data_IF_123800691865
#
_entry.id   IF_123800691865
#
_cell.length_a   1.000
_cell.length_b   1.000
_cell.length_c   1.000
_cell.angle_alpha   90.00
_cell.angle_beta   90.00
_cell.angle_gamma   90.00
#
_symmetry.space_group_name_H-M   'P 1'
#
loop_
_entity.id
_entity.type
_entity.pdbx_description
1 polymer ?
#
# COMPACT_ATOMS: atom_id res chain seq x y z
N UNK A 1 11.98 -35.59 -38.37
CA UNK A 1 11.90 -36.66 -37.14
C UNK A 1 13.01 -37.19 -36.62
N UNK A 2 14.21 -36.97 -37.39
CA UNK A 2 15.54 -37.24 -36.90
C UNK A 2 15.42 -36.41 -35.51
N UNK A 3 14.75 -35.89 -35.03
CA UNK A 3 14.68 -35.34 -33.60
C UNK A 3 14.02 -35.78 -32.87
N UNK A 4 12.80 -36.56 -33.02
CA UNK A 4 11.69 -36.86 -32.02
C UNK A 4 12.47 -38.31 -32.00
N UNK A 5 13.26 -39.08 -32.89
CA UNK A 5 13.53 -40.74 -33.07
C UNK A 5 14.49 -40.35 -32.03
N UNK A 6 15.83 -39.57 -32.22
CA UNK A 6 16.36 -39.24 -31.00
C UNK A 6 16.18 -39.61 -29.65
N UNK A 7 15.72 -38.40 -29.63
CA UNK A 7 14.76 -38.03 -27.87
C UNK A 7 14.39 -39.11 -27.14
N UNK A 8 13.52 -40.34 -28.43
CA UNK A 8 12.66 -41.15 -27.48
C UNK A 8 13.63 -42.70 -27.50
N UNK A 9 14.73 -42.58 -28.52
CA UNK A 9 15.75 -43.52 -27.88
C UNK A 9 16.47 -42.91 -26.64
N UNK A 10 16.82 -42.11 -26.91
CA UNK A 10 17.39 -41.09 -25.34
C UNK A 10 16.92 -42.16 -24.24
N UNK A 11 15.04 -41.65 -24.10
CA UNK A 11 14.17 -41.81 -23.57
C UNK A 11 14.07 -43.48 -22.51
N UNK A 12 14.16 -44.00 -23.93
CA UNK A 12 14.48 -45.92 -23.52
C UNK A 12 15.37 -46.11 -23.35
N UNK A 13 16.76 -45.55 -23.79
CA UNK A 13 17.80 -46.34 -23.21
C UNK A 13 17.53 -45.30 -21.39
N UNK A 14 17.28 -44.43 -20.98
CA UNK A 14 17.71 -44.20 -19.45
C UNK A 14 16.37 -45.11 -18.99
N UNK A 15 15.51 -45.06 -19.24
CA UNK A 15 13.85 -45.78 -18.86
C UNK A 15 14.45 -47.30 -18.15
N UNK A 16 15.28 -47.62 -19.45
CA UNK A 16 15.73 -49.14 -19.59
C UNK A 16 16.96 -48.92 -18.24
N UNK A 17 17.52 -47.89 -18.05
CA UNK A 17 18.71 -47.65 -17.27
C UNK A 17 18.12 -47.64 -15.52
N UNK A 18 17.21 -46.65 -15.92
CA UNK A 18 16.04 -46.54 -14.31
C UNK A 18 15.67 -47.82 -14.23
N UNK A 19 15.23 -48.76 -14.67
CA UNK A 19 14.74 -49.85 -13.99
C UNK A 19 15.93 -50.80 -13.83
N UNK A 20 16.96 -50.66 -14.13
CA UNK A 20 18.06 -51.72 -13.81
C UNK A 20 18.87 -51.33 -12.56
N UNK A 21 19.38 -49.79 -12.00
CA UNK A 21 19.66 -49.23 -11.21
C UNK A 21 19.16 -49.42 -9.60
N UNK A 22 19.90 -49.74 -8.87
CA UNK A 22 19.58 -49.61 -7.12
C UNK A 22 19.08 -48.23 -6.79
N UNK A 23 18.86 -47.77 -5.81
CA UNK A 23 17.73 -47.19 -5.69
C UNK A 23 19.47 -45.34 -5.44
N UNK A 24 19.36 -44.47 -5.83
CA UNK A 24 20.17 -43.32 -5.48
C UNK A 24 20.13 -42.66 -6.51
N UNK A 25 21.53 -41.49 -6.66
CA UNK A 25 21.42 -40.27 -7.52
C UNK A 25 20.88 -40.38 -9.19
N UNK A 26 21.42 -41.94 -9.15
CA UNK A 26 21.75 -41.85 -10.60
C UNK A 26 20.39 -42.85 -11.00
N UNK A 27 19.49 -43.24 -10.30
CA UNK A 27 18.01 -43.43 -10.66
C UNK A 27 17.63 -42.54 -10.79
N UNK A 28 17.30 -41.82 -9.92
CA UNK A 28 16.92 -40.26 -10.06
C UNK A 28 16.85 -39.58 -11.66
N UNK A 29 18.11 -39.54 -11.38
CA UNK A 29 18.53 -38.95 -12.79
C UNK A 29 18.11 -39.23 -14.15
N UNK A 30 17.83 -41.08 -14.20
CA UNK A 30 17.99 -41.65 -15.40
C UNK A 30 15.85 -41.50 -15.37
N UNK A 31 15.36 -41.49 -14.46
CA UNK A 31 14.27 -41.05 -14.57
C UNK A 31 13.35 -39.53 -15.22
N UNK A 32 13.96 -38.34 -14.28
CA UNK A 32 14.27 -37.32 -14.92
C UNK A 32 14.71 -37.20 -16.26
N UNK A 33 15.38 -37.83 -17.13
CA UNK A 33 16.11 -37.41 -18.77
C UNK A 33 14.96 -38.36 -19.62
N UNK A 34 14.57 -39.62 -19.20
CA UNK A 34 13.26 -40.03 -19.53
C UNK A 34 12.46 -39.23 -19.55
N UNK A 35 11.65 -38.90 -18.92
CA UNK A 35 10.51 -37.89 -18.23
C UNK A 35 10.72 -36.86 -19.43
N UNK A 36 11.61 -36.00 -19.23
CA UNK A 36 11.80 -34.85 -19.70
C UNK A 36 12.05 -34.92 -21.41
N UNK A 37 12.95 -36.25 -21.60
CA UNK A 37 12.53 -36.28 -23.26
C UNK A 37 11.55 -36.97 -24.01
N UNK A 38 10.74 -37.81 -23.14
CA UNK A 38 9.30 -37.99 -24.19
C UNK A 38 8.48 -36.42 -23.89
N UNK A 39 8.39 -36.02 -22.76
CA UNK A 39 7.67 -34.75 -22.78
C UNK A 39 7.82 -33.72 -23.75
N UNK A 40 9.19 -32.95 -23.97
CA UNK A 40 9.70 -32.48 -24.66
C UNK A 40 9.46 -32.66 -26.16
N UNK A 41 9.81 -33.83 -26.66
CA UNK A 41 9.69 -34.83 -27.69
C UNK A 41 7.88 -34.64 -28.11
N UNK A 42 7.13 -34.89 -27.55
CA UNK A 42 5.79 -34.98 -27.37
C UNK A 42 5.30 -33.71 -27.97
N UNK A 43 5.47 -32.93 -26.62
CA UNK A 43 4.36 -31.46 -26.56
C UNK A 43 5.13 -30.30 -27.13
N UNK A 44 6.56 -30.13 -27.09
CA UNK A 44 7.81 -29.85 -28.04
C UNK A 44 7.68 -29.93 -29.19
N UNK A 45 8.24 -31.07 -29.56
CA UNK A 45 9.07 -31.58 -31.05
C UNK A 45 7.59 -31.70 -31.59
N UNK A 46 7.02 -32.89 -31.43
CA UNK A 46 5.69 -32.79 -32.05
C UNK A 46 4.45 -31.62 -32.56
N UNK A 47 4.75 -30.68 -31.47
CA UNK A 47 3.93 -29.42 -32.35
C UNK A 47 4.10 -28.96 -32.98
N UNK A 48 2.90 -28.97 -34.30
CA UNK A 48 3.56 -28.47 -35.47
C UNK A 48 3.45 -27.36 -35.63
N UNK A 49 2.97 -26.28 -34.62
CA UNK A 49 2.87 -24.75 -34.61
C UNK A 49 4.34 -24.10 -34.91
N UNK A 50 5.66 -24.61 -34.39
CA UNK A 50 6.87 -24.41 -34.56
C UNK A 50 7.44 -25.11 -35.49
N UNK A 51 8.62 -24.56 -36.30
CA UNK A 51 9.60 -25.40 -36.88
C UNK A 51 10.16 -26.51 -36.50
N UNK A 52 9.43 -27.64 -35.91
CA UNK A 52 10.20 -28.27 -35.35
C UNK A 52 9.50 -30.00 -35.75
N UNK A 53 10.15 -31.14 -35.93
CA UNK A 53 9.47 -32.28 -36.35
C UNK A 53 7.62 -32.24 -36.54
N UNK A 54 6.80 -32.15 -35.77
CA UNK A 54 5.81 -31.59 -35.77
C UNK A 54 5.32 -30.66 -37.45
N UNK A 55 6.18 -29.54 -37.01
CA UNK A 55 5.91 -28.62 -38.77
C UNK A 55 6.09 -29.75 -40.22
N UNK A 56 7.29 -30.73 -39.84
CA UNK A 56 7.58 -31.10 -41.21
C UNK A 56 6.15 -32.55 -41.15
N UNK A 57 6.11 -32.96 -40.21
CA UNK A 57 5.10 -33.82 -39.88
C UNK A 57 3.65 -33.71 -40.67
N UNK A 58 3.09 -32.60 -40.33
CA UNK A 58 1.95 -31.58 -40.85
C UNK A 58 2.23 -31.62 -42.25
N UNK A 59 3.47 -30.73 -42.54
CA UNK A 59 3.68 -30.51 -44.24
C UNK A 59 3.44 -31.85 -44.98
N UNK A 60 3.99 -33.55 -44.59
CA UNK A 60 3.97 -34.22 -45.12
C UNK A 60 2.36 -35.00 -45.36
N UNK A 61 1.70 -34.65 -44.42
CA UNK A 61 0.32 -34.81 -43.94
C UNK A 61 -0.97 -34.35 -45.04
N UNK A 62 -0.49 -32.83 -45.05
CA UNK A 62 -0.81 -32.18 -46.29
C UNK A 62 -0.22 -32.13 -47.36
N UNK A 63 0.63 -32.80 -47.66
CA UNK A 63 1.77 -32.75 -48.77
C UNK A 63 1.60 -31.36 -49.30
N UNK A 64 2.23 -30.58 -48.67
CA UNK A 64 2.06 -29.18 -48.91
C UNK A 64 3.42 -28.68 -48.84
N UNK A 65 4.72 -28.56 -49.75
CA UNK A 65 5.90 -27.69 -49.36
C UNK A 65 5.96 -26.93 -48.89
N UNK A 66 6.45 -26.23 -48.37
CA UNK A 66 6.68 -24.48 -47.62
C UNK A 66 5.41 -24.18 -47.35
N UNK A 67 4.53 -24.75 -46.48
CA UNK A 67 3.36 -24.82 -46.03
C UNK A 67 3.72 -23.63 -44.78
N UNK A 68 4.09 -23.13 -44.19
CA UNK A 68 4.32 -22.01 -43.12
C UNK A 68 4.39 -20.30 -44.31
N UNK A 69 5.32 -20.28 -45.03
CA UNK A 69 5.63 -19.27 -45.55
C UNK A 69 4.39 -18.69 -46.30
N UNK A 70 3.46 -19.88 -47.40
CA UNK A 70 2.44 -20.02 -47.58
C UNK A 70 1.15 -19.77 -46.90
N UNK A 71 0.86 -20.77 -46.05
CA UNK A 71 -0.17 -19.80 -45.29
C UNK A 71 0.27 -18.63 -44.64
N UNK A 72 1.34 -17.96 -44.29
CA UNK A 72 1.05 -16.34 -43.81
C UNK A 72 1.40 -15.69 -44.82
N UNK A 73 1.47 -16.24 -46.28
CA UNK A 73 0.80 -14.97 -47.14
C UNK A 73 -0.43 -15.03 -47.67
N UNK A 74 -0.93 -16.07 -47.61
CA UNK A 74 -2.54 -16.02 -47.90
C UNK A 74 -3.41 -15.36 -46.59
N UNK A 75 -2.90 -15.57 -45.33
CA UNK A 75 -2.78 -14.98 -44.04
C UNK A 75 -3.15 -13.58 -44.14
N UNK A 76 -2.05 -12.67 -44.74
CA UNK A 76 -1.96 -11.47 -44.92
C UNK A 76 -2.65 -11.01 -45.84
N UNK A 77 -3.28 -11.65 -47.03
CA UNK A 77 -3.96 -11.39 -48.10
C UNK A 77 -4.51 -11.66 -47.97
N UNK A 78 -5.60 -12.13 -46.78
CA UNK A 78 -7.03 -12.25 -45.97
C UNK A 78 -7.26 -11.17 -45.63
N UNK A 79 -6.27 -10.62 -44.43
CA UNK A 79 -6.21 -9.66 -43.72
C UNK A 79 -6.17 -8.64 -44.22
N UNK A 80 -5.34 -8.26 -45.21
CA UNK A 80 -6.01 -6.98 -46.21
C UNK A 80 -7.45 -6.59 -47.16
N UNK A 81 -7.32 -7.73 -47.57
CA UNK A 81 -9.06 -8.13 -48.09
C UNK A 81 -10.17 -7.78 -46.80
N UNK A 82 -9.99 -7.93 -45.59
CA UNK A 82 -10.99 -8.10 -44.45
C UNK A 82 -10.64 -6.45 -44.07
N UNK A 83 -9.48 -5.68 -44.04
CA UNK A 83 -9.31 -4.33 -43.98
C UNK A 83 -9.30 -3.42 -44.93
N UNK A 84 -9.08 -3.27 -46.05
CA UNK A 84 -9.27 -2.47 -47.13
C UNK A 84 -10.00 -2.82 -48.50
N UNK A 85 -10.57 -4.20 -48.25
CA UNK A 85 -11.26 -4.35 -49.10
C UNK A 85 -10.12 -4.89 -50.57
N UNK A 86 -8.96 -5.15 -50.43
CA UNK A 86 -7.52 -5.40 -50.89
C UNK A 86 -7.94 -5.94 -52.60
N UNK A 87 -7.85 -5.54 -53.64
CA UNK A 87 -7.75 -6.32 -55.27
C UNK A 87 -7.05 -6.32 -55.60
N UNK A 88 -5.72 -6.33 -55.03
CA UNK A 88 -4.50 -7.05 -55.16
C UNK A 88 -4.63 -8.57 -55.80
N UNK A 89 -4.10 -9.49 -56.87
CA UNK A 89 -3.62 -10.76 -57.05
C UNK A 89 -3.46 -11.54 -55.27
N UNK A 90 -4.24 -12.80 -55.50
CA UNK A 90 -4.04 -13.59 -54.27
C UNK A 90 -2.42 -14.00 -54.60
N UNK A 91 -1.86 -14.42 -53.26
CA UNK A 91 -0.14 -15.09 -53.42
C UNK A 91 -0.59 -16.51 -53.98
N UNK A 92 -1.68 -17.18 -53.86
CA UNK A 92 -1.61 -18.13 -54.10
C UNK A 92 -2.98 -18.93 -54.21
N UNK A 93 -3.52 -19.95 -54.98
CA UNK A 93 -5.00 -20.66 -54.94
C UNK A 93 -4.68 -21.90 -55.18
N UNK A 94 -5.27 -22.34 -53.66
CA UNK A 94 -5.22 -23.86 -53.24
C UNK A 94 -6.37 -24.24 -52.81
N UNK A 95 -6.90 -25.75 -52.94
CA UNK A 95 -7.80 -26.22 -52.27
C UNK A 95 -8.22 -26.03 -51.32
N UNK A 96 -6.88 -26.21 -50.17
CA UNK A 96 -6.69 -25.93 -48.83
C UNK A 96 -6.58 -24.35 -48.36
N UNK A 97 -6.51 -23.57 -48.67
CA UNK A 97 -6.44 -22.46 -48.52
C UNK A 97 -7.15 -22.02 -47.33
N UNK A 98 -8.33 -22.31 -47.24
CA UNK A 98 -8.86 -21.58 -45.60
C UNK A 98 -7.83 -22.60 -44.23
N UNK A 99 -7.75 -23.44 -44.67
CA UNK A 99 -6.77 -24.51 -43.47
C UNK A 99 -5.85 -23.95 -43.46
N UNK A 100 -4.74 -23.47 -44.23
CA UNK A 100 -3.58 -22.80 -44.32
C UNK A 100 -3.85 -21.16 -43.47
N UNK A 101 -5.00 -20.33 -44.10
CA UNK A 101 -5.23 -19.35 -43.02
C UNK A 101 -5.58 -19.70 -41.90
N UNK A 102 -6.17 -20.27 -41.25
CA UNK A 102 -6.50 -21.03 -39.54
C UNK A 102 -4.98 -21.14 -39.21
N UNK A 103 -4.08 -22.26 -40.20
CA UNK A 103 -2.95 -23.04 -39.26
C UNK A 103 -2.25 -21.62 -39.34
N UNK A 104 -1.94 -20.38 -40.29
CA UNK A 104 -1.51 -18.79 -39.99
C UNK A 104 -1.82 -18.56 -38.34
N UNK A 105 -2.52 -18.57 -38.30
CA UNK A 105 -3.72 -17.01 -37.16
C UNK A 105 -3.53 -18.71 -35.88
N UNK A 106 -3.14 -20.00 -35.60
CA UNK A 106 -3.29 -20.90 -34.99
C UNK A 106 -1.41 -20.35 -34.63
N UNK A 107 -0.82 -20.53 -35.58
CA UNK A 107 0.74 -20.18 -35.48
C UNK A 107 1.26 -19.01 -35.07
N UNK A 108 0.83 -17.75 -35.21
CA UNK A 108 0.54 -16.60 -34.90
C UNK A 108 0.63 -16.45 -33.59
N UNK A 109 -1.08 -16.82 -32.74
CA UNK A 109 -1.22 -16.90 -31.55
C UNK A 109 -0.50 -17.75 -30.63
N UNK A 110 0.27 -18.98 -30.98
CA UNK A 110 0.72 -19.94 -30.19
C UNK A 110 2.47 -19.04 -29.98
N UNK A 111 2.97 -18.31 -31.00
CA UNK A 111 4.05 -17.62 -30.94
C UNK A 111 4.26 -16.65 -30.37
N UNK A 112 3.06 -15.78 -30.31
CA UNK A 112 2.98 -14.85 -29.64
C UNK A 112 2.76 -14.96 -27.88
N UNK A 113 1.66 -16.52 -27.98
CA UNK A 113 1.72 -16.96 -26.06
C UNK A 113 3.16 -17.37 -25.86
N UNK A 114 3.80 -18.00 -26.64
CA UNK A 114 4.89 -18.94 -26.46
C UNK A 114 5.86 -17.65 -25.98
N UNK A 115 6.59 -16.49 -26.78
CA UNK A 115 6.90 -15.47 -26.43
C UNK A 115 6.63 -14.93 -25.45
N UNK A 116 5.65 -14.00 -25.08
CA UNK A 116 5.10 -13.82 -23.81
C UNK A 116 5.38 -14.75 -22.59
N UNK A 117 5.17 -15.94 -22.89
CA UNK A 117 5.62 -17.03 -21.85
C UNK A 117 6.74 -16.95 -21.48
N UNK A 118 7.87 -17.06 -22.49
CA UNK A 118 9.05 -17.34 -22.47
C UNK A 118 9.55 -15.81 -21.84
N UNK A 119 9.77 -14.13 -21.84
CA UNK A 119 9.71 -13.18 -21.93
C UNK A 119 9.41 -13.53 -20.19
N UNK A 120 8.19 -13.84 -19.78
CA UNK A 120 7.82 -13.43 -18.01
C UNK A 120 8.72 -14.52 -17.44
N UNK A 121 8.39 -15.48 -17.93
CA UNK A 121 9.72 -16.81 -16.93
C UNK A 121 10.57 -16.03 -16.74
N UNK A 122 11.53 -15.44 -18.05
CA UNK A 122 12.80 -14.97 -17.98
C UNK A 122 12.73 -13.57 -16.98
N UNK A 123 11.36 -12.71 -17.01
CA UNK A 123 11.42 -11.81 -16.41
C UNK A 123 11.44 -11.73 -14.55
N UNK A 124 10.48 -13.43 -14.31
CA UNK A 124 10.64 -13.85 -13.26
C UNK A 124 11.57 -14.91 -12.44
N UNK A 125 12.24 -15.41 -13.11
CA UNK A 125 13.45 -16.84 -12.60
C UNK A 125 14.57 -16.08 -12.84
N UNK A 126 14.53 -14.83 -13.46
CA UNK A 126 16.26 -14.18 -13.81
C UNK A 126 16.00 -13.17 -13.07
N UNK A 127 16.81 -11.83 -13.53
CA UNK A 127 17.45 -10.69 -13.61
C UNK A 127 16.20 -9.75 -14.35
N UNK A 128 15.03 -8.88 -13.85
CA UNK A 128 13.94 -8.48 -14.34
C UNK A 128 14.63 -7.59 -15.83
N UNK A 129 15.62 -7.11 -15.67
CA UNK A 129 16.11 -6.27 -16.59
C UNK A 129 16.47 -7.35 -17.98
N UNK A 130 16.73 -8.42 -17.65
CA UNK A 130 16.76 -9.53 -19.29
C UNK A 130 15.50 -10.01 -19.76
N UNK A 131 14.62 -9.72 -19.01
CA UNK A 131 13.21 -10.37 -18.72
C UNK A 131 12.57 -9.48 -19.87
N UNK A 132 12.56 -7.69 -19.65
CA UNK A 132 12.55 -7.00 -19.86
C UNK A 132 13.16 -6.66 -21.63
N UNK A 133 14.60 -6.90 -22.17
CA UNK A 133 15.53 -6.78 -23.48
C UNK A 133 14.53 -8.10 -24.12
N UNK A 134 14.54 -9.11 -23.57
CA UNK A 134 14.16 -10.54 -24.16
C UNK A 134 12.44 -10.21 -24.73
N UNK A 135 11.40 -9.36 -23.48
CA UNK A 135 10.57 -8.86 -24.06
C UNK A 135 10.14 -7.95 -25.12
N UNK A 136 11.22 -6.96 -25.22
CA UNK A 136 11.05 -6.35 -26.03
C UNK A 136 12.11 -6.74 -27.66
N UNK A 137 12.81 -7.44 -27.64
CA UNK A 137 13.17 -8.33 -28.39
C UNK A 137 11.70 -9.04 -29.97
N UNK A 138 11.31 -9.62 -28.41
CA UNK A 138 10.00 -10.31 -29.20
C UNK A 138 9.04 -9.55 -30.05
N UNK A 139 8.44 -8.45 -29.22
CA UNK A 139 7.54 -7.43 -29.47
C UNK A 139 7.76 -6.76 -30.93
N UNK A 140 9.24 -6.59 -30.75
CA UNK A 140 9.79 -6.17 -32.14
C UNK A 140 9.74 -7.33 -33.29
N UNK A 141 10.05 -8.43 -32.80
CA UNK A 141 10.69 -9.76 -33.71
C UNK A 141 8.78 -9.92 -34.33
N UNK A 142 8.09 -10.46 -33.67
CA UNK A 142 6.26 -10.59 -33.78
C UNK A 142 5.48 -9.79 -33.93
N UNK A 143 5.49 -8.31 -33.44
CA UNK A 143 4.76 -7.28 -33.90
C UNK A 143 5.28 -5.83 -34.88
N UNK A 144 6.23 -5.52 -34.32
CA UNK A 144 6.55 -4.53 -34.77
C UNK A 144 6.84 -4.47 -36.15
N UNK A 145 8.07 -5.33 -36.63
CA UNK A 145 8.94 -5.80 -38.08
C UNK A 145 7.81 -6.65 -38.84
N UNK A 146 6.57 -7.19 -38.75
CA UNK A 146 5.39 -7.66 -39.25
C UNK A 146 4.56 -6.63 -39.66
N UNK A 147 4.16 -5.72 -38.70
CA UNK A 147 3.17 -4.53 -39.05
C UNK A 147 4.10 -3.60 -39.95
N UNK A 148 5.34 -3.14 -40.06
CA UNK A 148 6.34 -2.46 -40.85
C UNK A 148 6.35 -2.78 -42.30
N UNK A 149 6.57 -4.16 -42.25
CA UNK A 149 6.40 -5.11 -43.39
C UNK A 149 5.34 -5.01 -44.37
N UNK A 150 4.27 -4.49 -43.75
CA UNK A 150 2.73 -5.10 -43.60
C UNK A 150 2.29 -3.43 -44.63
N UNK A 151 2.91 -2.34 -43.78
CA UNK A 151 2.77 -0.74 -43.80
C UNK A 151 3.56 -0.39 -45.13
N UNK A 152 4.89 -1.20 -45.58
CA UNK A 152 5.48 -0.80 -46.53
C UNK A 152 4.73 -1.53 -48.11
N UNK A 153 3.91 -2.21 -48.01
CA UNK A 153 3.40 -2.87 -49.13
C UNK A 153 1.84 -1.94 -49.05
N UNK A 154 1.38 -1.87 -48.18
CA UNK A 154 -0.26 -1.06 -47.76
C UNK A 154 0.02 0.36 -49.12
N UNK A 155 1.49 1.03 -47.87
CA UNK A 155 1.32 2.70 -49.02
C UNK A 155 1.83 3.03 -50.42
N UNK A 156 2.58 2.02 -51.22
CA UNK A 156 2.74 2.21 -52.60
C UNK A 156 1.05 1.42 -53.33
N UNK A 157 1.15 0.67 -52.62
CA UNK A 157 -0.50 -0.51 -53.20
C UNK A 157 -1.61 0.45 -52.71
N UNK A 158 -2.10 1.52 -52.12
CA UNK A 158 -3.21 1.94 -52.07
C UNK A 158 -4.02 2.34 -53.13
N UNK A 159 -3.76 2.33 -54.40
CA UNK A 159 -4.50 1.89 -55.28
C UNK A 159 -5.27 0.67 -55.76
N UNK A 160 -5.32 -0.15 -54.99
CA UNK A 160 -5.56 -1.87 -54.83
C UNK A 160 -6.67 -1.51 -53.74
N UNK A 161 -6.64 -0.47 -52.68
CA UNK A 161 -7.65 -0.87 -51.98
C UNK A 161 -9.21 -0.57 -53.09
N UNK A 162 -10.03 -1.55 -52.59
CA UNK A 162 -11.67 -1.23 -53.07
C UNK A 162 -12.36 -0.61 -52.86
N UNK A 163 -12.49 -0.92 -51.68
CA UNK A 163 -13.26 -0.11 -50.63
C UNK A 163 -13.15 0.98 -49.66
N UNK A 164 -13.53 3.30 -49.99
CA UNK A 164 -13.21 4.00 -49.31
C UNK A 164 -13.83 3.81 -47.99
N UNK A 165 -14.99 3.34 -47.78
CA UNK A 165 -15.88 2.77 -46.39
C UNK A 165 -14.69 1.65 -45.65
N UNK A 166 -14.14 0.87 -46.05
CA UNK A 166 -13.62 -0.16 -45.16
C UNK A 166 -12.25 0.76 -44.68
N UNK A 167 -11.74 1.01 -45.78
CA UNK A 167 -10.23 2.23 -45.57
C UNK A 167 -10.82 2.84 -44.41
N UNK A 168 -11.81 3.87 -44.19
CA UNK A 168 -12.10 4.73 -43.07
C UNK A 168 -12.48 4.12 -42.03
N UNK A 169 -13.40 2.89 -42.09
CA UNK A 169 -13.96 2.17 -40.64
C UNK A 169 -12.32 1.58 -40.20
N UNK A 170 -11.48 1.01 -40.78
CA UNK A 170 -10.42 0.55 -40.25
C UNK A 170 -9.44 1.49 -39.83
N UNK A 171 -9.30 3.05 -40.50
CA UNK A 171 -8.78 3.89 -40.06
C UNK A 171 -9.62 4.64 -38.41
N UNK A 172 -10.70 4.43 -38.52
CA UNK A 172 -11.16 5.15 -37.77
C UNK A 172 -10.95 3.89 -36.68
N UNK A 173 -11.12 3.17 -36.78
CA UNK A 173 -10.83 1.89 -35.30
C UNK A 173 -9.71 1.82 -34.72
N UNK A 174 -8.59 2.11 -36.10
CA UNK A 174 -6.86 2.31 -35.57
C UNK A 174 -6.81 3.19 -34.79
N UNK A 175 -7.80 4.64 -35.17
CA UNK A 175 -7.22 5.99 -34.67
C UNK A 175 -8.01 5.46 -33.28
N UNK A 176 -8.96 4.97 -33.06
CA UNK A 176 -10.03 5.18 -31.66
C UNK A 176 -9.15 4.26 -30.69
N UNK A 177 -7.94 3.08 -31.15
CA UNK A 177 -7.39 2.42 -30.39
C UNK A 177 -5.99 2.93 -30.05
N UNK A 178 -5.76 3.94 -30.79
CA UNK A 178 -4.06 4.97 -30.24
C UNK A 178 -4.66 5.97 -29.38
N UNK A 179 -6.03 6.44 -29.80
CA UNK A 179 -6.30 6.92 -28.52
C UNK A 179 -7.09 6.73 -27.01
N UNK A 180 -7.44 5.72 -27.04
CA UNK A 180 -7.50 4.59 -25.97
C UNK A 180 -6.62 4.26 -25.12
N UNK A 181 -5.00 4.13 -26.29
CA UNK A 181 -3.91 4.15 -25.44
C UNK A 181 -3.66 5.65 -24.39
N UNK A 182 -4.13 6.43 -25.41
CA UNK A 182 -3.17 8.21 -25.25
C UNK A 182 -4.10 8.89 -24.04
N UNK A 183 -5.13 8.69 -24.32
CA UNK A 183 -6.37 9.24 -23.15
C UNK A 183 -6.06 9.47 -21.68
N UNK A 184 -6.11 9.95 -21.33
CA UNK A 184 -5.73 10.05 -20.04
C UNK A 184 -6.93 9.86 -19.13
N UNK A 185 -7.02 8.52 -18.61
CA UNK A 185 -7.92 7.63 -17.39
C UNK A 185 -8.17 7.92 -16.28
N UNK A 186 -9.26 8.68 -16.01
CA UNK A 186 -9.10 9.08 -14.24
C UNK A 186 -9.31 7.91 -13.66
N UNK A 187 -8.21 7.54 -12.49
CA UNK A 187 -8.13 6.69 -11.34
C UNK A 187 -8.70 6.92 -10.03
N UNK A 188 -9.31 6.16 -9.46
CA UNK A 188 -9.69 6.35 -8.09
C UNK A 188 -9.02 5.36 -7.66
N UNK A 189 -7.43 5.85 -6.40
CA UNK A 189 -7.40 4.30 -5.94
C UNK A 189 -7.51 4.61 -4.26
N UNK A 190 -8.07 3.68 -3.29
CA UNK A 190 -8.66 3.62 -2.25
C UNK A 190 -7.10 3.18 -1.17
N UNK A 191 -7.13 3.64 -0.58
CA UNK A 191 -6.18 3.91 0.32
C UNK A 191 -7.03 3.47 2.03
N UNK A 192 -6.18 2.46 2.91
CA UNK A 192 -6.58 2.71 4.70
C UNK A 192 -6.14 3.64 5.15
N UNK A 193 -7.42 4.10 6.47
CA UNK A 193 -7.44 5.26 7.08
C UNK A 193 -8.11 4.85 8.52
N UNK A 194 -7.79 5.82 9.47
CA UNK A 194 -8.44 6.02 10.39
C UNK A 194 -9.30 7.26 10.62
N UNK A 195 -10.80 7.39 11.04
CA UNK A 195 -11.17 8.23 11.90
C UNK A 195 -9.99 8.48 12.82
N UNK A 196 -10.02 9.83 12.77
CA UNK A 196 -8.82 9.97 14.36
C UNK A 196 -9.87 11.86 14.77
N UNK A 197 -10.28 11.79 16.31
CA UNK A 197 -10.56 12.70 16.50
C UNK A 197 -9.37 14.13 16.81
N UNK A 198 -9.84 15.13 16.34
CA UNK A 198 -9.20 15.82 17.00
C UNK A 198 -8.55 16.81 18.09
N UNK A 199 -7.42 17.20 17.80
CA UNK A 199 -6.63 17.82 19.73
C UNK A 199 -6.82 16.83 20.85
N UNK A 200 -7.16 15.42 20.59
CA UNK A 200 -5.99 15.00 21.71
C UNK A 200 -4.97 15.58 22.41
N UNK A 201 -5.34 15.64 24.03
CA UNK A 201 -4.76 16.55 24.60
C UNK A 201 -4.02 14.94 26.19
N UNK A 202 -2.69 14.54 26.07
CA UNK A 202 -2.98 13.86 27.10
C UNK A 202 -2.52 14.26 28.29
N UNK A 203 -3.38 13.59 29.28
CA UNK A 203 -3.18 14.44 30.74
C UNK A 203 -2.58 13.36 31.14
N UNK A 204 -1.05 14.00 32.09
CA UNK A 204 -0.56 13.50 32.56
C UNK A 204 -0.27 13.62 33.69
N UNK A 205 0.49 12.82 35.09
CA UNK A 205 0.39 13.58 36.63
C UNK A 205 1.40 14.86 36.14
N UNK A 206 1.11 15.70 36.99
CA UNK A 206 1.94 17.14 37.18
C UNK A 206 3.04 16.48 38.47
N UNK A 207 2.78 15.79 39.47
CA UNK A 207 3.42 15.28 40.42
C UNK A 207 3.28 13.60 41.02
N UNK A 208 4.18 13.30 41.59
CA UNK A 208 4.50 11.85 41.85
C UNK A 208 3.27 11.81 43.50
N UNK A 209 2.54 10.86 43.36
CA UNK A 209 1.58 10.56 44.23
C UNK A 209 0.67 9.77 44.47
N UNK A 210 -0.11 9.15 45.21
CA UNK A 210 -1.20 8.51 45.45
C UNK A 210 -2.38 8.50 44.97
N UNK A 211 -3.12 7.98 43.63
CA UNK A 211 -4.23 8.17 42.76
C UNK A 211 -5.46 8.17 44.29
N UNK A 212 -6.24 8.89 44.46
CA UNK A 212 -7.29 9.01 45.46
C UNK A 212 -8.68 8.99 44.81
N UNK A 213 -9.15 9.24 43.70
CA UNK A 213 -10.39 9.12 43.00
C UNK A 213 -9.89 7.80 41.22
N UNK A 214 -10.78 7.65 41.49
CA UNK A 214 -10.92 6.10 39.85
C UNK A 214 -10.82 7.30 38.67
N UNK A 215 -9.56 6.92 37.73
CA UNK A 215 -9.71 6.90 36.41
C UNK A 215 -11.02 7.45 35.50
N UNK A 216 -11.29 8.50 35.01
CA UNK A 216 -12.71 8.07 34.66
C UNK A 216 -12.70 7.83 33.10
N UNK A 217 -13.88 6.48 32.99
CA UNK A 217 -13.68 5.47 32.05
C UNK A 217 -13.95 5.94 30.11
N UNK A 218 -13.04 5.39 29.51
CA UNK A 218 -13.40 5.60 28.08
C UNK A 218 -15.40 6.11 27.65
N UNK A 219 -14.98 7.13 26.81
CA UNK A 219 -16.21 7.54 26.46
C UNK A 219 -16.85 8.37 27.76
N UNK A 220 -16.55 8.86 28.50
CA UNK A 220 -17.03 10.01 29.87
C UNK A 220 -17.29 11.41 28.96
N UNK A 221 -17.79 12.12 28.96
CA UNK A 221 -17.93 13.36 28.30
C UNK A 221 -17.40 14.57 29.97
N UNK A 222 -16.49 15.65 29.59
CA UNK A 222 -16.08 16.31 30.90
C UNK A 222 -15.78 17.58 29.85
N UNK A 223 -16.55 18.43 30.81
CA UNK A 223 -16.00 20.14 30.53
C UNK A 223 -15.01 20.59 30.77
N UNK A 224 -14.50 21.65 29.81
CA UNK A 224 -12.96 22.66 30.52
C UNK A 224 -13.16 22.82 32.51
N UNK A 225 -12.04 22.54 33.10
CA UNK A 225 -12.53 22.48 34.13
C UNK A 225 -12.92 21.96 35.03
N UNK A 226 -13.65 20.37 34.86
CA UNK A 226 -14.01 19.61 35.93
C UNK A 226 -13.09 18.59 36.57
N UNK A 227 -13.25 18.20 37.83
CA UNK A 227 -12.17 17.80 37.96
C UNK A 227 -12.15 15.97 37.81
N UNK A 228 -11.01 16.03 37.27
CA UNK A 228 -10.53 14.07 36.85
C UNK A 228 -10.15 13.49 37.69
N UNK A 229 -8.80 13.80 38.45
CA UNK A 229 -8.30 12.83 39.08
C UNK A 229 -7.43 13.78 40.72
N UNK A 230 -7.90 13.05 41.52
CA UNK A 230 -7.21 14.11 42.86
C UNK A 230 -5.61 13.16 43.30
N UNK A 231 -4.90 13.79 43.19
CA UNK A 231 -3.43 12.74 44.00
C UNK A 231 -3.25 13.02 45.29
N UNK A 232 -3.50 12.19 46.83
CA UNK A 232 -2.69 12.62 47.80
C UNK A 232 -1.50 11.96 48.44
N UNK A 233 -1.08 12.97 48.67
CA UNK A 233 0.35 12.47 49.04
C UNK A 233 0.64 12.98 50.69
N UNK A 234 1.03 12.07 51.52
CA UNK A 234 0.91 12.13 52.90
C UNK A 234 1.81 12.96 53.36
N UNK A 235 3.14 12.91 53.18
CA UNK A 235 4.11 13.88 53.03
C UNK A 235 3.43 15.17 52.69
N UNK A 236 3.05 15.38 51.72
CA UNK A 236 2.59 17.15 51.58
C UNK A 236 1.52 17.61 52.96
N UNK A 237 0.80 16.57 52.94
CA UNK A 237 -0.24 16.84 54.34
C UNK A 237 0.26 17.11 55.63
N UNK A 238 1.42 16.06 55.74
CA UNK A 238 2.32 16.48 56.83
C UNK A 238 3.28 17.41 56.98
N UNK A 239 3.82 17.98 55.96
CA UNK A 239 4.63 19.16 55.71
C UNK A 239 3.78 20.75 56.16
N UNK A 240 2.57 20.77 55.28
CA UNK A 240 1.44 21.45 55.34
C UNK A 240 0.83 21.47 57.31
N UNK A 241 0.84 20.47 57.69
CA UNK A 241 0.05 20.64 58.68
C UNK A 241 1.42 21.09 59.81
N UNK A 242 3.04 20.70 60.19
CA UNK A 242 3.50 21.08 60.59
C UNK A 242 3.94 22.23 60.34
N UNK A 243 4.19 23.06 59.38
CA UNK A 243 4.19 24.80 58.52
C UNK A 243 3.24 25.19 59.42
N UNK A 244 2.09 24.95 59.15
CA UNK A 244 0.99 26.03 60.21
C UNK A 244 0.86 25.55 61.51
N UNK A 245 2.02 24.54 62.00
CA UNK A 245 1.90 24.54 63.59
C UNK A 245 2.58 25.45 63.92
N UNK A 246 3.93 25.49 63.50
CA UNK A 246 5.26 26.16 63.50
C UNK A 246 4.55 28.05 63.14
N UNK A 247 3.92 28.27 62.32
CA UNK A 247 2.97 29.69 61.84
C UNK A 247 2.58 29.96 63.43
N UNK A 248 1.33 28.88 63.74
CA UNK A 248 0.53 29.23 65.10
C UNK A 248 1.37 29.72 66.32
N UNK A 249 2.82 28.72 66.44
CA UNK A 249 3.58 28.88 67.47
C UNK A 249 4.26 30.26 67.28
N UNK A 250 4.81 31.05 66.08
CA UNK A 250 5.35 32.31 66.30
C UNK A 250 3.75 33.47 65.89
N UNK A 251 3.19 33.13 65.71
CA UNK A 251 1.96 33.90 65.93
C UNK A 251 1.58 34.41 67.82
N UNK A 252 1.58 33.22 68.48
CA UNK A 252 1.54 33.37 69.61
C UNK A 252 2.34 33.44 70.17
N UNK A 253 3.98 33.47 70.12
CA UNK A 253 4.75 34.50 70.73
C UNK A 253 4.76 35.82 70.14
N UNK A 254 4.37 36.16 68.87
CA UNK A 254 3.79 37.87 68.93
C UNK A 254 2.96 38.53 69.99
N UNK A 255 2.16 37.74 70.28
CA UNK A 255 1.03 37.88 70.71
C UNK A 255 1.54 38.11 72.59
N UNK A 256 2.08 37.25 72.76
CA UNK A 256 2.64 37.02 74.25
C UNK A 256 3.42 38.27 74.12
N UNK A 257 4.24 38.62 73.07
CA UNK A 257 5.29 40.05 73.08
C UNK A 257 4.54 41.44 73.53
N UNK A 258 3.44 41.26 74.21
CA UNK A 258 2.41 42.73 74.26
C UNK A 258 3.32 43.22 75.66
N UNK A 259 4.00 44.85 74.81
CA UNK A 259 4.03 45.74 76.13
C UNK A 259 5.32 45.26 77.22
N UNK A 260 6.29 46.31 76.82
CA UNK A 260 7.04 46.94 77.65
C UNK A 260 8.98 46.83 76.93
N UNK A 261 9.13 48.32 76.74
CA UNK A 261 10.77 48.09 76.87
C UNK A 261 11.67 48.00 75.82
N UNK A 262 11.89 46.38 75.41
CA UNK A 262 13.31 46.65 74.89
C UNK A 262 13.68 45.42 73.50
N UNK A 263 12.46 44.84 73.27
CA UNK A 263 12.32 43.37 71.99
C UNK A 263 12.32 44.12 70.81
N UNK A 264 12.25 45.43 70.00
CA UNK A 264 12.25 45.80 68.28
C UNK A 264 12.81 44.73 68.21
N UNK A 265 14.03 44.49 67.87
CA UNK A 265 14.56 43.76 67.16
C UNK A 265 14.40 42.58 67.10
N UNK A 266 13.87 41.86 68.16
CA UNK A 266 12.96 40.21 68.18
C UNK A 266 12.22 40.13 67.87
N UNK A 267 11.15 41.03 67.98
CA UNK A 267 9.69 41.26 67.26
C UNK A 267 9.71 41.38 66.01
N UNK A 268 10.92 42.36 65.00
CA UNK A 268 11.08 42.41 63.88
C UNK A 268 11.56 40.99 63.12
N UNK A 269 12.47 40.37 63.86
CA UNK A 269 13.12 39.14 63.29
C UNK A 269 11.81 37.88 63.05
N UNK A 270 10.52 38.17 64.63
CA UNK A 270 9.62 36.85 64.48
C UNK A 270 8.66 37.44 63.14
N UNK A 271 8.78 38.37 63.16
CA UNK A 271 7.48 39.42 62.08
C UNK A 271 8.07 38.87 60.80
N UNK A 272 9.47 39.00 60.58
CA UNK A 272 9.94 38.58 59.54
C UNK A 272 9.87 36.94 58.96
N UNK A 273 10.35 36.21 60.44
CA UNK A 273 9.93 34.77 60.18
C UNK A 273 8.47 34.23 59.56
N UNK A 274 7.37 34.77 60.58
CA UNK A 274 5.99 34.46 59.94
C UNK A 274 6.09 34.93 58.45
N UNK A 275 6.60 35.84 58.14
CA UNK A 275 6.22 36.22 56.97
C UNK A 275 7.06 34.86 56.18
N UNK A 276 7.87 34.73 55.80
CA UNK A 276 8.92 33.45 55.51
C UNK A 276 8.01 32.17 55.92
N UNK A 277 6.93 31.53 57.02
CA UNK A 277 6.30 30.83 57.19
C UNK A 277 5.21 30.74 55.99
N UNK A 278 4.77 32.19 56.05
CA UNK A 278 3.33 32.29 55.26
C UNK A 278 3.85 31.82 53.70
N UNK A 279 4.75 32.22 53.42
CA UNK A 279 5.58 32.43 52.03
C UNK A 279 5.71 30.29 51.85
N UNK A 280 5.91 30.14 52.84
CA UNK A 280 6.48 28.41 52.72
C UNK A 280 5.18 27.61 52.32
N UNK A 281 4.08 28.38 53.47
CA UNK A 281 2.48 27.76 53.69
C UNK A 281 1.96 27.63 52.26
N UNK A 282 2.14 29.35 51.82
CA UNK A 282 1.52 29.18 50.44
C UNK A 282 1.84 28.35 49.65
N UNK A 283 3.26 28.00 49.28
CA UNK A 283 4.08 27.09 48.17
C UNK A 283 3.76 26.06 48.15
N UNK A 284 3.50 25.59 49.44
CA UNK A 284 2.93 23.91 49.81
C UNK A 284 1.44 24.01 49.54
N UNK A 285 0.55 24.82 49.63
CA UNK A 285 -0.64 24.87 49.00
C UNK A 285 -0.92 24.88 48.07
N UNK A 286 -0.43 26.08 46.99
CA UNK A 286 0.16 25.79 45.79
C UNK A 286 0.48 24.22 45.28
N UNK A 287 1.42 23.62 45.86
CA UNK A 287 1.77 22.11 45.46
C UNK A 287 0.48 21.39 45.13
N UNK A 288 0.01 21.11 46.59
CA UNK A 288 -1.31 20.62 46.63
C UNK A 288 -2.41 21.16 45.96
N UNK A 289 -2.82 22.32 45.33
CA UNK A 289 -3.77 22.50 44.34
C UNK A 289 -2.96 21.81 42.59
N UNK A 290 -1.37 21.42 42.77
CA UNK A 290 -1.36 21.07 41.33
C UNK A 290 -1.93 19.44 41.46
N UNK A 291 -2.25 18.95 42.82
CA UNK A 291 -2.13 17.58 42.71
C UNK A 291 -3.78 16.86 42.39
N UNK A 292 -4.47 18.54 42.23
CA UNK A 292 -5.81 18.39 41.48
C UNK A 292 -5.61 18.47 40.47
N UNK A 293 -6.15 17.41 39.16
CA UNK A 293 -5.62 17.26 37.56
C UNK A 293 -7.36 17.50 37.18
N UNK A 294 -7.53 18.52 36.83
CA UNK A 294 -8.77 19.09 35.67
C UNK A 294 -8.58 19.20 34.00
N UNK A 295 -9.98 18.73 33.62
CA UNK A 295 -9.38 18.92 32.30
C UNK A 295 -9.44 20.28 31.76
N UNK A 296 -8.21 20.40 30.80
CA UNK A 296 -8.25 22.00 30.16
C UNK A 296 -8.62 22.33 29.36
N UNK A 297 -9.53 21.18 28.73
CA UNK A 297 -10.65 20.94 27.31
C UNK A 297 -12.20 20.64 27.62
N UNK A 298 -12.98 21.01 27.20
CA UNK A 298 -14.21 20.38 27.37
C UNK A 298 -14.05 19.01 25.58
N UNK A 299 -14.33 18.11 26.18
CA UNK A 299 -14.46 16.83 24.98
C UNK A 299 -15.04 15.66 25.76
N UNK A 300 -14.23 14.33 25.36
CA UNK A 300 -14.30 12.97 25.75
C UNK A 300 -13.47 12.42 25.76
N UNK A 301 -13.13 11.47 26.54
CA UNK A 301 -12.03 10.27 26.82
C UNK A 301 -11.96 9.39 26.17
N UNK A 302 -10.80 9.42 25.63
CA UNK A 302 -10.53 8.52 24.14
C UNK A 302 -9.83 7.54 24.75
N UNK A 303 -8.90 7.73 26.05
CA UNK A 303 -7.98 6.81 26.67
C UNK A 303 -7.95 6.71 27.90
N UNK A 304 -7.91 5.63 28.36
CA UNK A 304 -7.85 6.20 29.47
C UNK A 304 -6.61 4.67 30.24
N UNK A 305 -5.85 4.98 31.27
CA UNK A 305 -5.49 4.12 31.78
C UNK A 305 -5.56 2.85 32.78
N UNK A 306 -5.97 1.70 32.23
CA UNK A 306 -7.12 1.15 33.36
C UNK A 306 -6.14 0.19 34.43
N UNK A 307 -4.61 0.09 34.27
CA UNK A 307 -3.88 -0.49 34.73
C UNK A 307 -3.58 -0.01 36.34
N UNK A 308 -3.69 1.43 36.33
CA UNK A 308 -3.27 2.28 37.54
C UNK A 308 -4.69 2.00 38.44
N UNK A 309 -4.85 1.71 39.38
CA UNK A 309 -6.36 1.75 40.37
C UNK A 309 -5.83 2.79 40.95
N UNK A 310 -7.19 3.17 42.14
CA UNK A 310 -7.17 3.90 43.26
C UNK A 310 -6.00 3.25 44.29
N UNK A 311 -5.30 4.14 45.04
CA UNK A 311 -4.66 3.75 46.10
C UNK A 311 -2.58 3.08 45.26
N UNK A 312 -2.87 3.39 44.25
CA UNK A 312 -1.57 3.33 43.51
C UNK A 312 -0.83 4.43 43.70
N UNK A 313 0.69 3.85 43.77
CA UNK A 313 1.80 5.70 43.74
C UNK A 313 1.99 5.23 41.94
N UNK A 314 1.60 6.39 41.64
CA UNK A 314 2.00 7.33 40.70
C UNK A 314 2.96 8.26 40.67
N UNK A 315 4.09 7.47 39.43
CA UNK A 315 5.25 8.94 39.37
C UNK A 315 4.77 10.29 38.50
N UNK A 316 5.29 11.15 38.37
CA UNK A 316 5.77 12.66 38.03
C UNK A 316 5.25 12.13 36.44
N UNK A 317 4.77 13.04 35.28
CA UNK A 317 4.11 12.98 34.08
C UNK A 317 4.06 11.50 33.49
N UNK A 318 3.53 10.59 34.39
CA UNK A 318 2.47 9.20 33.94
C UNK A 318 1.19 9.67 33.37
N UNK A 319 1.43 8.99 32.03
CA UNK A 319 0.22 9.37 31.74
C UNK A 319 -0.95 8.36 31.73
N UNK A 320 -2.10 9.33 32.28
CA UNK A 320 -3.27 8.74 33.21
C UNK A 320 -4.81 8.28 31.74
N UNK A 321 -4.68 9.74 31.38
CA UNK A 321 -5.95 9.67 30.04
C UNK A 321 -5.91 10.55 28.98
N UNK A 322 -6.24 10.49 28.06
CA UNK A 322 -6.40 11.28 26.98
C UNK A 322 -7.91 12.23 26.29
N UNK A 323 -7.94 13.22 26.07
CA UNK A 323 -9.25 14.03 26.42
C UNK A 323 -9.13 14.35 24.74
N UNK A 324 -10.29 14.23 23.83
CA UNK A 324 -10.45 14.73 22.57
C UNK A 324 -11.34 15.57 22.51
N UNK A 325 -11.97 16.40 21.03
CA UNK A 325 -12.67 17.20 20.60
C UNK A 325 -13.74 16.09 19.67
N UNK A 326 -14.76 16.06 20.04
CA UNK A 326 -15.61 14.97 19.32
C UNK A 326 -16.30 15.49 18.18
N UNK A 327 -16.49 17.01 17.65
CA UNK A 327 -17.44 17.79 16.61
C UNK A 327 -15.90 17.99 15.61
N UNK A 328 -14.61 18.34 15.95
CA UNK A 328 -13.21 18.03 14.66
C UNK A 328 -13.09 16.48 14.39
N UNK A 329 -13.52 15.98 13.27
CA UNK A 329 -13.36 14.76 13.35
C UNK A 329 -12.39 14.80 12.10
N UNK A 330 -11.08 14.24 11.95
CA UNK A 330 -9.81 14.27 11.22
C UNK A 330 -10.28 12.18 10.44
N UNK A 331 -9.93 12.67 9.24
CA UNK A 331 -9.23 10.92 8.72
C UNK A 331 -7.73 10.60 8.26
N UNK A 332 -7.02 10.29 8.93
CA UNK A 332 -5.88 9.74 8.39
C UNK A 332 -5.62 8.37 7.43
N UNK A 333 -5.19 9.40 6.10
CA UNK A 333 -5.24 8.13 5.29
C UNK A 333 -3.57 7.32 5.16
N UNK A 334 -3.33 6.14 5.28
CA UNK A 334 -2.15 6.15 5.12
C UNK A 334 -1.97 5.31 3.79
N UNK A 335 -0.94 6.31 2.88
CA UNK A 335 -0.40 6.00 1.56
C UNK A 335 0.87 4.92 1.44
N UNK A 336 1.46 4.34 0.93
CA UNK A 336 2.68 3.35 0.44
C UNK A 336 3.53 4.18 0.25
N UNK A 337 4.76 3.90 -0.13
CA UNK A 337 5.68 4.58 -1.00
C UNK A 337 5.29 4.85 -1.99
N UNK A 338 4.92 3.46 -2.65
CA UNK A 338 4.76 3.16 -4.30
C UNK A 338 4.03 4.26 -4.52
N UNK A 339 3.10 4.59 -3.86
CA UNK A 339 1.59 5.01 -4.72
C UNK A 339 1.53 6.91 -4.42
N UNK A 340 2.52 7.17 -4.13
CA UNK A 340 2.66 8.88 -3.56
C UNK A 340 3.37 9.54 -4.54
N UNK A 341 4.28 9.41 -5.61
CA UNK A 341 4.35 9.71 -6.39
C UNK A 341 3.43 9.63 -7.85
N UNK A 342 2.46 9.13 -7.50
CA UNK A 342 1.06 9.17 -8.08
C UNK A 342 -0.09 10.02 -7.66
N UNK A 343 0.42 10.68 -6.62
CA UNK A 343 -1.00 11.54 -6.00
C UNK A 343 -0.49 12.95 -6.33
N UNK A 344 -1.60 13.82 -7.17
CA UNK A 344 -1.02 15.14 -7.15
C UNK A 344 -0.49 15.78 -6.08
N UNK A 345 0.53 17.00 -6.61
CA UNK A 345 1.50 17.37 -5.93
C UNK A 345 0.66 19.30 -5.44
N UNK A 346 -0.23 18.97 -6.82
CA UNK A 346 -0.38 20.49 -6.21
C UNK A 346 -2.19 20.11 -6.94
N UNK A 347 -2.76 21.18 -6.31
CA UNK A 347 -4.47 21.41 -6.63
C UNK A 347 -5.38 20.58 -5.42
N UNK A 348 -6.64 20.91 -5.41
CA UNK A 348 -7.61 20.29 -4.78
C UNK A 348 -7.74 19.04 -5.25
N UNK A 349 -7.57 17.86 -4.16
CA UNK A 349 -7.39 16.43 -3.43
C UNK A 349 -9.09 16.02 -3.15
N UNK A 350 -9.68 15.70 -4.73
CA UNK A 350 -11.19 15.38 -3.76
C UNK A 350 -10.97 14.16 -3.35
N UNK A 351 -11.72 13.44 -2.41
CA UNK A 351 -11.49 12.67 -1.24
C UNK A 351 -12.61 12.37 -0.95
N UNK A 352 -12.62 10.75 -0.57
CA UNK A 352 -14.27 10.64 0.05
C UNK A 352 -14.00 9.02 1.05
N UNK A 353 -14.06 9.09 2.09
CA UNK A 353 -14.55 8.31 3.14
C UNK A 353 -15.49 7.55 3.04
N UNK A 354 -15.00 6.21 2.74
CA UNK A 354 -15.93 4.93 2.69
C UNK A 354 -15.38 3.91 3.76
N UNK A 355 -16.92 3.85 4.71
CA UNK A 355 -16.59 3.11 6.20
C UNK A 355 -17.26 1.61 5.78
N UNK A 356 -16.43 0.43 6.47
CA UNK A 356 -16.91 -0.92 6.47
C UNK A 356 -18.65 -1.27 5.96
N UNK A 357 -19.02 -0.25 7.03
CA UNK A 357 -20.63 -0.78 6.87
C UNK A 357 -21.48 -0.06 5.63
N UNK A 358 -22.65 -0.46 5.49
CA UNK A 358 -23.14 0.01 4.11
C UNK A 358 -24.39 1.15 4.58
N UNK A 359 -24.51 1.32 6.20
CA UNK A 359 -25.19 2.48 6.80
C UNK A 359 -24.55 3.92 6.96
N UNK A 360 -23.50 3.86 6.98
CA UNK A 360 -22.66 5.15 7.25
C UNK A 360 -22.51 5.78 5.72
N UNK A 361 -22.88 6.62 5.96
CA UNK A 361 -23.00 7.50 4.24
C UNK A 361 -21.60 7.83 4.30
N UNK A 362 -21.04 8.17 2.71
CA UNK A 362 -19.84 8.55 2.42
C UNK A 362 -19.46 9.98 2.70
N UNK A 363 -18.30 10.43 3.41
CA UNK A 363 -17.96 11.77 4.05
C UNK A 363 -17.11 12.73 2.88
N UNK A 364 -17.52 13.33 2.52
CA UNK A 364 -16.18 14.30 1.54
C UNK A 364 -14.90 14.42 2.56
N UNK A 365 -13.95 14.49 2.08
CA UNK A 365 -12.83 14.93 2.47
C UNK A 365 -11.89 16.12 2.47
N UNK A 366 -11.35 16.94 3.27
CA UNK A 366 -10.51 18.02 2.36
C UNK A 366 -9.63 17.82 2.79
N UNK A 367 -8.46 17.97 2.57
CA UNK A 367 -6.93 17.91 2.58
C UNK A 367 -6.73 19.23 3.42
N UNK A 368 -5.89 18.28 4.64
CA UNK A 368 -5.07 19.36 5.88
C UNK A 368 -4.08 19.40 5.39
N UNK A 369 -3.50 18.33 5.52
CA UNK A 369 -2.19 18.50 5.13
C UNK A 369 -1.54 16.52 4.81
N UNK A 370 -0.32 16.78 4.03
CA UNK A 370 0.47 16.08 3.71
C UNK A 370 1.66 15.81 4.46
N UNK A 371 1.70 14.55 5.21
CA UNK A 371 3.08 13.86 5.77
C UNK A 371 4.17 13.49 5.03
N UNK A 372 4.95 14.16 4.93
CA UNK A 372 6.46 14.03 4.43
C UNK A 372 7.75 13.02 5.10
N UNK A 373 7.40 12.57 5.95
CA UNK A 373 7.74 11.43 6.57
C UNK A 373 7.16 10.13 6.59
N UNK A 374 7.61 9.20 6.89
CA UNK A 374 6.97 7.60 7.10
C UNK A 374 6.88 7.68 8.77
N UNK A 375 5.26 6.87 8.32
CA UNK A 375 4.93 6.81 10.23
C UNK A 375 5.42 5.36 10.57
N UNK A 376 6.07 5.36 11.39
CA UNK A 376 6.47 4.17 12.55
C UNK A 376 5.54 3.79 13.15
N UNK A 377 4.49 4.38 13.19
CA UNK A 377 3.46 4.03 14.74
C UNK A 377 2.29 4.17 14.30
N UNK A 378 1.45 3.87 14.49
CA UNK A 378 -0.59 3.76 14.13
C UNK A 378 -0.55 4.42 15.01
N UNK A 379 -1.95 5.39 15.66
CA UNK A 379 -2.77 5.18 16.13
C UNK A 379 -3.08 3.95 17.41
N UNK A 380 -3.44 2.84 16.63
CA UNK A 380 -3.76 1.91 16.70
C UNK A 380 -3.93 0.13 16.02
N UNK A 381 -3.68 -0.72 16.03
CA UNK A 381 -3.18 -1.84 15.15
C UNK A 381 -3.82 -2.48 14.50
N UNK A 382 -5.57 -1.80 14.37
CA UNK A 382 -6.65 -2.22 13.49
C UNK A 382 -6.19 -2.49 11.91
N UNK A 383 -5.26 -1.82 11.27
CA UNK A 383 -4.91 -1.88 9.89
C UNK A 383 -3.62 -2.52 10.00
N UNK A 384 -3.13 -2.95 11.04
CA UNK A 384 -1.94 -4.24 10.91
C UNK A 384 -2.53 -5.33 10.45
N UNK A 385 -1.82 -6.33 9.49
CA UNK A 385 -2.34 -7.32 9.07
C UNK A 385 -2.53 -8.43 10.26
N UNK A 386 -1.64 -8.58 11.44
CA UNK A 386 -1.74 -9.31 12.66
C UNK A 386 -3.20 -9.39 13.16
N UNK A 387 -4.08 -7.87 12.66
CA UNK A 387 -5.28 -7.58 13.19
C UNK A 387 -6.43 -8.05 12.41
N UNK A 388 -6.04 -8.31 10.86
CA UNK A 388 -6.76 -8.67 9.85
C UNK A 388 -6.79 -7.17 9.23
N UNK A 389 -5.98 -6.50 8.99
CA UNK A 389 -6.07 -5.05 8.53
C UNK A 389 -5.16 -4.80 7.23
N UNK A 390 -5.06 -3.73 6.16
CA UNK A 390 -4.43 -4.31 5.06
C UNK A 390 -2.91 -3.80 4.99
N UNK A 391 -2.30 -3.27 6.43
CA UNK A 391 -1.05 -2.65 6.08
C UNK A 391 -0.35 -4.12 7.01
N UNK A 392 1.15 -4.34 6.48
CA UNK A 392 1.48 -5.10 7.02
C UNK A 392 2.57 -5.20 7.99
N UNK A 393 2.41 -5.66 9.03
CA UNK A 393 3.67 -5.27 9.82
C UNK A 393 4.90 -6.03 9.75
N UNK A 394 6.05 -5.75 11.18
CA UNK A 394 7.27 -6.09 11.45
C UNK A 394 7.39 -7.43 11.81
N UNK A 395 7.76 -8.60 12.09
CA UNK A 395 7.79 -9.59 12.60
C UNK A 395 7.77 -9.67 14.23
N UNK A 396 8.27 -8.15 15.01
CA UNK A 396 8.30 -8.82 16.18
C UNK A 396 6.98 -8.13 16.91
N UNK A 397 7.01 -8.97 18.09
CA UNK A 397 5.57 -8.98 18.45
C UNK A 397 5.31 -8.38 19.61
N UNK A 398 6.40 -7.71 19.87
CA UNK A 398 6.21 -6.77 21.44
C UNK A 398 5.85 -5.03 21.01
N UNK A 399 5.73 -4.78 19.96
CA UNK A 399 5.58 -3.79 19.41
C UNK A 399 5.41 -3.73 18.05
N UNK A 400 4.39 -4.10 17.29
CA UNK A 400 3.90 -4.27 15.74
C UNK A 400 3.82 -2.85 15.37
N UNK A 401 5.00 -2.71 14.46
CA UNK A 401 4.91 -1.73 13.81
C UNK A 401 4.85 -1.79 11.98
N UNK A 402 4.67 -0.83 11.22
CA UNK A 402 4.12 -0.99 9.50
C UNK A 402 5.95 -1.39 8.86
N UNK A 403 5.98 -2.49 8.34
CA UNK A 403 7.60 -3.26 7.48
C UNK A 403 7.42 -2.06 6.68
N UNK A 404 6.38 -1.58 5.66
CA UNK A 404 6.76 -0.79 4.63
C UNK A 404 6.44 0.65 4.47
N UNK A 405 7.64 1.83 4.89
CA UNK A 405 7.13 3.03 4.57
C UNK A 405 5.65 3.54 4.05
N UNK A 406 4.91 3.82 4.99
CA UNK A 406 3.49 4.46 5.06
C UNK A 406 3.82 5.80 5.12
N UNK A 407 2.92 6.85 4.84
CA UNK A 407 2.87 8.30 4.47
C UNK A 407 1.30 8.91 5.03
N UNK A 408 1.43 8.96 5.97
CA UNK A 408 0.03 9.80 6.82
C UNK A 408 -0.11 10.82 5.80
N UNK A 409 -1.84 11.18 4.92
CA UNK A 409 -2.40 12.44 5.15
C UNK A 409 -3.68 12.74 5.56
N UNK A 410 -3.60 13.74 6.37
CA UNK A 410 -4.32 14.33 7.04
C UNK A 410 -5.57 14.89 6.24
N UNK A 411 -6.76 14.62 6.61
CA UNK A 411 -7.92 15.28 5.81
C UNK A 411 -9.05 15.66 6.92
N UNK A 412 -10.08 16.67 6.58
CA UNK A 412 -10.88 16.92 7.47
C UNK A 412 -12.21 16.23 7.11
N UNK A 413 -13.23 15.79 7.63
CA UNK A 413 -14.23 14.88 7.38
C UNK A 413 -15.67 16.17 7.49
N UNK A 414 -16.18 16.37 6.56
CA UNK A 414 -17.29 17.28 6.46
C UNK A 414 -18.76 16.87 6.54
N UNK A 415 -18.50 16.73 8.42
CA UNK A 415 -20.44 16.22 8.85
C UNK A 415 -19.96 14.44 9.20
N UNK A 416 -19.26 13.74 9.77
CA UNK A 416 -18.91 12.78 9.87
C UNK A 416 -19.88 12.34 11.51
N UNK A 417 -20.61 11.61 11.26
CA UNK A 417 -21.59 11.21 12.10
C UNK A 417 -20.84 10.95 13.28
N UNK A 418 -21.86 11.48 14.19
CA UNK A 418 -21.26 11.10 15.61
C UNK A 418 -20.99 9.85 16.13
N UNK A 419 -21.80 8.99 16.24
CA UNK A 419 -21.49 7.78 16.55
C UNK A 419 -20.56 7.03 16.30
N UNK A 420 -19.52 7.35 15.01
CA UNK A 420 -18.33 7.05 14.65
C UNK A 420 -17.22 7.32 16.00
N UNK A 421 -16.58 6.16 15.99
CA UNK A 421 -15.69 6.19 17.45
C UNK A 421 -14.40 6.50 16.69
N UNK A 422 -13.15 7.26 17.98
CA UNK A 422 -11.97 7.15 17.54
C UNK A 422 -11.33 5.47 17.01
N UNK A 423 -10.58 5.94 16.13
CA UNK A 423 -9.67 4.59 15.68
C UNK A 423 -10.82 3.97 14.60
N UNK A 424 -11.88 4.23 14.29
CA UNK A 424 -12.87 3.63 13.55
C UNK A 424 -11.82 3.79 11.81
N UNK A 425 -11.49 2.15 11.71
CA UNK A 425 -11.15 2.13 10.25
C UNK A 425 -11.70 2.41 8.74
N UNK A 426 -11.40 3.16 7.77
CA UNK A 426 -12.24 3.93 6.86
C UNK A 426 -11.14 3.40 5.46
N UNK A 427 -11.76 3.77 4.45
CA UNK A 427 -11.34 3.68 3.42
C UNK A 427 -11.42 4.96 2.25
N UNK A 428 -9.95 5.22 2.04
CA UNK A 428 -9.94 7.06 1.70
C UNK A 428 -9.97 6.61 0.04
N UNK A 429 -11.04 6.88 -0.53
CA UNK A 429 -10.67 7.25 -1.89
C UNK A 429 -10.61 8.46 -2.99
N UNK A 430 -9.52 8.36 -2.85
CA UNK A 430 -9.07 9.65 -4.07
C UNK A 430 -8.59 9.66 -5.14
N UNK A 431 -8.46 10.76 -6.15
CA UNK A 431 -8.24 10.80 -7.08
C UNK A 431 -6.67 11.42 -7.57
N UNK A 432 -6.31 10.19 -8.29
CA UNK A 432 -4.60 10.05 -8.59
C UNK A 432 -4.66 10.86 -9.89
N UNK A 433 -3.11 10.90 -10.14
CA UNK A 433 -2.86 11.57 -11.33
C UNK A 433 -3.43 10.81 -12.66
N UNK A 434 -4.11 11.82 -13.53
CA UNK A 434 -4.71 11.07 -14.85
C UNK A 434 -3.35 10.40 -15.56
N UNK A 435 -3.31 8.79 -15.41
CA UNK A 435 -2.01 8.25 -16.35
C UNK A 435 -2.71 7.81 -17.74
N UNK A 436 -2.34 8.04 -18.91
CA UNK A 436 -2.94 7.06 -20.11
C UNK A 436 -2.01 5.79 -20.26
N UNK A 437 -2.33 5.16 -20.66
CA UNK A 437 -1.95 3.29 -20.51
C UNK A 437 -0.81 3.49 -20.91
N UNK A 438 -0.49 4.29 -21.90
CA UNK A 438 0.78 4.19 -22.68
C UNK A 438 2.17 5.12 -21.37
N UNK A 439 1.87 6.07 -20.80
CA UNK A 439 2.31 6.87 -19.86
C UNK A 439 2.63 6.03 -18.98
N UNK A 440 2.15 5.32 -18.47
CA UNK A 440 2.04 4.59 -17.42
C UNK A 440 2.97 2.97 -17.62
N UNK A 441 2.89 2.28 -18.69
CA UNK A 441 3.84 1.08 -19.22
C UNK A 441 5.26 2.02 -19.43
N UNK A 442 5.24 3.21 -19.59
CA UNK A 442 6.76 3.79 -19.82
C UNK A 442 7.45 4.36 -18.34
N UNK A 443 6.40 4.79 -17.37
CA UNK A 443 6.93 4.88 -16.43
C UNK A 443 7.37 4.00 -15.43
N UNK A 444 6.39 2.83 -15.95
CA UNK A 444 6.72 1.40 -15.29
C UNK A 444 8.15 0.67 -15.54
N UNK A 445 8.25 0.63 -16.64
CA UNK A 445 9.41 0.34 -17.20
C UNK A 445 10.70 0.88 -16.84
N UNK A 446 11.02 2.63 -16.50
CA UNK A 446 11.92 3.08 -16.14
C UNK A 446 12.12 3.18 -14.59
N UNK A 447 10.95 2.58 -13.95
CA UNK A 447 11.26 2.30 -12.50
C UNK A 447 11.75 0.93 -12.20
N UNK A 448 11.51 -0.13 -12.92
CA UNK A 448 12.41 -1.14 -12.75
C UNK A 448 13.83 -1.56 -13.61
N UNK A 449 14.57 -0.85 -14.38
CA UNK A 449 14.81 -0.72 -14.89
C UNK A 449 16.23 0.48 -13.86
N UNK A 450 15.71 1.57 -13.24
CA UNK A 450 16.31 2.20 -12.30
C UNK A 450 16.59 1.34 -11.04
N UNK A 451 15.76 0.45 -10.47
CA UNK A 451 15.42 -0.15 -9.34
C UNK A 451 16.83 -1.71 -9.80
N UNK A 452 17.48 -1.34 -10.76
CA UNK A 452 18.45 -2.79 -11.56
C UNK A 452 19.84 -1.73 -11.76
N UNK A 453 19.46 -0.73 -11.38
CA UNK A 453 20.79 0.40 -12.10
C UNK A 453 21.34 0.48 -13.23
N UNK A 454 20.42 0.63 -14.28
CA UNK A 454 20.31 0.62 -15.59
C UNK A 454 20.29 1.92 -16.07
N UNK A 455 19.96 2.82 -15.28
CA UNK A 455 19.73 4.74 -15.54
C UNK A 455 19.54 5.25 -13.81
#
# INVERSE_FOLDING_TARGET
>A
IAGVVFELVVAGIALFLWAMLPDGALKSVMFFLSGISITTSLFVNLNPLMKFDGYYVLMDVWRLDNLLPRAFALFRHKLRRVLFDWQGAAPERHPKEQRMVVYAFAVMIYRVFLAIAIGLAVYHLFFKAVGIIVLAIELWAFVLKPLWSEVRIWWPGRKLFGSRWRVALTGSVFLALIALLLVPIPRVEDFPALLVWDGTTPIVTPAAGYLDSPVPERGTQVKAGDELITLSTPDLEHELTVAEFKLRKINASLENLSSVGESGGYRNWLMVERERQQASIATLKGKAEAHRIVAPVSGVVIEANTDIKVGDMVAAKAPLLAISRPDAVRVRAYIHEKDISRIPTEGPLPAECHFRDLETDVQPLLLLSRGRFPVNTLPNEVLLDIHGGPIVATPDAENPTPRDAHYAFEFAAQGAPGYLRHGTPCRVWMNIENESIASSIVKGLGRVLAEEGFL
#
